data_IF_378641074075
#
_entry.id   IF_378641074075
#
_cell.length_a   1.000
_cell.length_b   1.000
_cell.length_c   1.000
_cell.angle_alpha   90.00
_cell.angle_beta   90.00
_cell.angle_gamma   90.00
#
_symmetry.space_group_name_H-M   'P 1'
#
loop_
_entity.id
_entity.type
_entity.pdbx_description
1 polymer ?
#
# COMPACT_ATOMS: atom_id res chain seq x y z
N UNK A 1 11.59 0.30 -0.95
CA UNK A 1 11.22 -1.04 -1.36
C UNK A 1 11.27 -2.16 -0.43
N UNK A 2 12.11 -2.89 -0.28
CA UNK A 2 12.61 -4.18 1.30
C UNK A 2 12.49 -3.91 2.15
N UNK A 3 12.37 -2.52 2.69
CA UNK A 3 12.37 -1.86 4.11
C UNK A 3 10.95 -1.92 4.37
N UNK A 4 9.97 -1.47 3.38
CA UNK A 4 8.62 -1.66 3.75
C UNK A 4 7.83 -2.89 3.28
N UNK A 5 8.38 -3.99 2.60
CA UNK A 5 8.06 -5.08 2.23
C UNK A 5 8.32 -6.09 3.55
N UNK A 6 9.71 -5.82 4.18
CA UNK A 6 10.33 -6.06 6.05
C UNK A 6 8.66 -5.49 6.87
N UNK A 7 8.73 -4.41 6.90
CA UNK A 7 7.60 -3.77 8.07
C UNK A 7 6.12 -4.28 7.89
N UNK A 8 5.78 -4.85 6.57
CA UNK A 8 4.45 -5.31 6.41
C UNK A 8 4.14 -6.54 6.39
N UNK A 9 5.63 -7.86 6.41
CA UNK A 9 5.30 -8.70 6.55
C UNK A 9 5.06 -9.23 4.83
N UNK A 10 5.30 -8.41 4.14
CA UNK A 10 4.95 -8.61 2.95
C UNK A 10 6.54 -9.25 1.92
N UNK A 11 6.31 -9.75 0.55
CA UNK A 11 7.14 -9.68 -0.26
C UNK A 11 7.21 -8.13 -1.26
N UNK A 12 8.29 -7.75 -1.65
CA UNK A 12 8.83 -7.14 -3.06
C UNK A 12 7.89 -7.40 -4.16
N UNK A 13 7.24 -8.63 -4.28
CA UNK A 13 6.92 -9.05 -5.14
C UNK A 13 5.07 -8.71 -4.99
N UNK A 14 4.77 -8.42 -4.24
CA UNK A 14 3.65 -8.05 -3.42
C UNK A 14 3.33 -6.75 -3.46
N UNK A 15 4.14 -6.19 -3.28
CA UNK A 15 4.60 -4.87 -3.42
C UNK A 15 4.12 -4.27 -5.35
N UNK A 16 4.95 -4.69 -5.99
CA UNK A 16 4.80 -4.53 -7.33
C UNK A 16 3.84 -5.15 -7.72
N UNK A 17 2.71 -5.95 -7.39
CA UNK A 17 1.45 -6.49 -7.83
C UNK A 17 0.51 -5.69 -7.77
N UNK A 18 0.88 -4.81 -6.31
CA UNK A 18 -0.12 -3.91 -6.31
C UNK A 18 -0.03 -2.11 -6.86
N UNK A 19 1.39 -2.11 -7.23
CA UNK A 19 1.82 -0.94 -7.97
C UNK A 19 1.46 -1.51 -9.69
N UNK A 20 1.69 -2.51 -9.97
CA UNK A 20 1.07 -2.84 -11.51
C UNK A 20 -0.53 -3.20 -11.92
N UNK A 21 -1.40 -2.87 -10.22
CA UNK A 21 -2.72 -3.03 -10.34
C UNK A 21 -3.20 -1.43 -9.96
N UNK A 22 -2.20 -0.49 -10.02
CA UNK A 22 -2.31 0.88 -9.29
C UNK A 22 -3.20 0.84 -8.23
N UNK A 23 -2.65 0.17 -7.07
CA UNK A 23 -3.53 0.27 -5.93
C UNK A 23 -2.44 1.10 -4.95
N UNK A 24 -1.66 1.19 -5.21
CA UNK A 24 -0.03 2.14 -4.75
C UNK A 24 0.66 2.68 -5.95
N UNK A 25 1.15 4.07 -5.46
CA UNK A 25 1.67 4.92 -6.50
C UNK A 25 2.75 5.78 -5.44
N UNK A 26 3.58 4.65 -5.32
CA UNK A 26 4.82 5.34 -4.72
C UNK A 26 5.44 6.59 -4.90
N UNK A 27 5.68 7.83 -4.58
CA UNK A 27 6.79 9.04 -5.01
C UNK A 27 7.64 8.40 -5.54
N UNK A 28 8.25 7.94 -6.90
CA UNK A 28 9.46 8.03 -7.39
C UNK A 28 10.23 8.99 -6.85
N UNK A 29 11.39 9.13 -6.02
CA UNK A 29 12.08 10.23 -5.57
C UNK A 29 13.12 10.58 -7.15
N UNK A 30 13.09 11.73 -7.77
CA UNK A 30 13.76 11.97 -8.85
C UNK A 30 15.18 12.23 -8.64
N UNK A 31 15.61 12.18 -7.22
CA UNK A 31 17.26 12.20 -7.02
C UNK A 31 17.86 11.26 -6.22
N UNK A 32 16.62 9.68 -6.03
CA UNK A 32 17.64 8.71 -5.32
C UNK A 32 16.79 7.35 -5.84
N UNK A 33 17.20 6.21 -6.55
CA UNK A 33 16.46 5.33 -7.11
C UNK A 33 15.36 4.51 -5.63
N UNK A 34 15.61 5.19 -4.46
CA UNK A 34 14.85 4.69 -3.75
C UNK A 34 13.59 5.18 -3.10
N UNK A 35 12.37 4.27 -4.03
CA UNK A 35 11.08 4.38 -4.06
C UNK A 35 11.31 4.85 -2.12
N UNK A 36 10.59 6.44 -1.92
CA UNK A 36 9.64 6.81 -0.93
C UNK A 36 8.45 6.30 -1.08
N UNK A 37 8.18 5.79 0.18
CA UNK A 37 6.73 5.17 0.85
C UNK A 37 6.42 5.96 1.94
N UNK A 38 5.19 6.99 1.75
CA UNK A 38 5.28 7.67 2.83
C UNK A 38 4.23 6.91 4.26
N UNK A 39 3.90 7.52 5.34
CA UNK A 39 3.36 7.00 6.27
C UNK A 39 2.22 6.43 5.72
N UNK A 40 1.04 6.77 5.05
CA UNK A 40 0.09 6.85 4.67
C UNK A 40 -0.09 5.41 3.57
N UNK A 41 0.66 5.53 2.68
CA UNK A 41 1.20 4.77 1.93
C UNK A 41 1.19 3.29 2.64
N UNK A 42 2.03 2.98 3.75
CA UNK A 42 2.50 2.18 4.54
C UNK A 42 1.01 1.74 5.27
N UNK A 43 0.43 2.43 5.91
CA UNK A 43 -0.90 2.31 6.19
C UNK A 43 -1.61 1.91 5.47
N UNK A 44 -1.68 1.94 4.36
CA UNK A 44 -2.77 1.89 3.05
C UNK A 44 -2.25 0.01 2.94
N UNK A 45 -1.05 -0.05 2.52
CA UNK A 45 -0.58 -1.03 2.43
C UNK A 45 -0.73 -2.46 3.77
N UNK A 46 -1.02 -2.10 4.90
CA UNK A 46 -1.27 -2.77 5.91
C UNK A 46 -2.96 -2.84 5.91
N UNK A 47 -3.61 -2.04 5.91
CA UNK A 47 -5.09 -2.37 5.07
C UNK A 47 -5.19 -3.41 4.69
N UNK A 48 -4.57 -3.07 2.96
CA UNK A 48 -4.49 -4.04 1.50
C UNK A 48 -4.69 -5.35 2.48
N UNK A 49 -3.80 -5.56 3.60
CA UNK A 49 -2.93 -7.06 3.56
C UNK A 49 -3.53 -7.49 4.34
N UNK A 50 -4.32 -6.80 5.77
CA UNK A 50 -5.37 -7.26 6.63
C UNK A 50 -6.82 -7.76 5.59
N UNK A 51 -7.05 -7.05 4.96
CA UNK A 51 -8.30 -6.76 3.91
C UNK A 51 -7.99 -8.69 3.13
N UNK A 52 -7.11 -8.64 2.39
CA UNK A 52 -6.84 -9.63 2.10
C UNK A 52 -6.69 -10.94 3.17
N UNK A 53 -6.25 -11.03 4.24
CA UNK A 53 -6.28 -12.17 4.96
C UNK A 53 -7.50 -12.56 5.36
N UNK A 54 -8.83 -11.69 5.09
CA UNK A 54 -9.88 -11.68 5.42
C UNK A 54 -10.41 -12.59 3.92
N UNK A 55 -9.89 -12.64 2.93
CA UNK A 55 -10.11 -13.33 1.79
C UNK A 55 -10.88 -12.58 0.66
N UNK A 56 -11.15 -10.32 1.24
CA UNK A 56 -11.66 -9.80 -0.15
C UNK A 56 -10.88 -10.02 -1.51
N UNK A 57 -11.53 -9.70 -2.20
CA UNK A 57 -10.60 -9.49 -3.31
C UNK A 57 -10.06 -7.84 -3.80
N UNK A 58 -8.92 -7.70 -4.23
CA UNK A 58 -7.78 -7.01 -4.58
C UNK A 58 -9.08 -5.61 -5.07
N UNK A 59 -9.87 -5.89 -6.28
CA UNK A 59 -11.00 -5.22 -7.02
C UNK A 59 -11.35 -4.29 -5.76
N UNK A 60 -12.19 -5.08 -4.87
CA UNK A 60 -13.00 -3.99 -3.74
C UNK A 60 -12.16 -3.66 -2.79
N UNK A 61 -11.15 -3.80 -2.52
CA UNK A 61 -9.85 -3.18 -1.76
C UNK A 61 -9.76 -1.76 -2.39
N UNK A 62 -9.16 -2.02 -3.37
CA UNK A 62 -9.15 -1.04 -4.28
C UNK A 62 -9.99 0.44 -4.41
N UNK A 63 -11.50 -0.13 -4.30
CA UNK A 63 -12.75 0.88 -4.59
C UNK A 63 -12.57 1.14 -2.90
N UNK A 64 -12.15 0.59 -1.97
CA UNK A 64 -12.40 0.95 -0.72
C UNK A 64 -11.87 2.07 -0.50
N UNK A 65 -10.06 1.71 -0.75
CA UNK A 65 -9.62 2.73 -0.57
C UNK A 65 -9.07 4.24 -1.36
N UNK A 66 -9.85 4.33 -2.34
CA UNK A 66 -9.88 5.06 -3.37
C UNK A 66 -10.83 5.76 -2.76
N UNK A 67 -11.80 5.44 -2.15
CA UNK A 67 -12.61 6.27 -1.36
C UNK A 67 -11.76 7.28 0.00
N UNK A 68 -11.39 8.29 0.05
CA UNK A 68 -10.86 9.09 1.06
C UNK A 68 -10.99 9.27 2.10
N UNK A 69 -12.35 8.14 2.26
CA UNK A 69 -13.17 8.41 4.15
C UNK A 69 -11.95 8.40 5.13
N UNK A 70 -10.83 8.09 5.32
CA UNK A 70 -9.73 7.29 6.09
C UNK A 70 -8.56 8.38 6.70
N UNK A 71 -9.30 9.46 6.36
CA UNK A 71 -8.00 10.87 7.24
C UNK A 71 -8.86 11.13 8.29
N UNK A 72 -9.79 10.58 8.94
CA UNK A 72 -10.23 10.81 10.17
C UNK A 72 -10.06 9.82 11.12
N UNK A 73 -8.68 9.31 11.89
CA UNK A 73 -8.69 9.13 12.89
C UNK A 73 -6.70 9.44 13.62
N UNK A 74 -7.67 10.86 13.84
CA UNK A 74 -6.42 11.57 14.85
C UNK A 74 -7.13 11.67 16.31
N UNK A 75 -7.32 10.48 17.11
CA UNK A 75 -7.60 10.81 18.58
C UNK A 75 -6.23 11.10 19.33
#
# INVERSE_FOLDING_TARGET
MKEVARKLNTTPRAIRLYEEKGLITPKKDKNNDYRLFTEEEIHRLSTILTLREIGVPIKEIKKSLTDPVMTCMSI
#
